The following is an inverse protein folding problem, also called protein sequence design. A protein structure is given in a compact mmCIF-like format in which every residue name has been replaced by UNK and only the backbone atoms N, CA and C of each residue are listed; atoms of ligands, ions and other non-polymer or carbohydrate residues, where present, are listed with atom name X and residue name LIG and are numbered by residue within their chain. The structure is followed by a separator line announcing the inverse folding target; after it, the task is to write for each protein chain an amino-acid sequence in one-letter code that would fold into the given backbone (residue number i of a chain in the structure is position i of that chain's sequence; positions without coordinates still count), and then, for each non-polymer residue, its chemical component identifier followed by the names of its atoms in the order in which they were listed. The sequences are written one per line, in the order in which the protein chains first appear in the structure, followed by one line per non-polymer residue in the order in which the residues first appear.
data_IF_347849384467
#
_entry.id   IF_347849384467
#
_cell.length_a   1.000
_cell.length_b   1.000
_cell.length_c   1.000
_cell.angle_alpha   90.00
_cell.angle_beta   90.00
_cell.angle_gamma   90.00
#
_symmetry.space_group_name_H-M   'P 1'
#
loop_
_entity.id
_entity.type
_entity.pdbx_description
1 polymer ?
#
# COMPACT_ATOMS: atom_id res chain seq x y z
N UNK A 1 -59.24 -86.07 0.23
CA UNK A 1 -59.76 -86.35 1.38
C UNK A 1 -60.12 -84.42 1.21
N UNK A 2 -61.35 -83.79 0.59
CA UNK A 2 -62.29 -84.05 1.10
C UNK A 2 -62.39 -82.66 1.87
N UNK A 3 -62.68 -81.29 1.27
CA UNK A 3 -64.55 -80.92 1.80
C UNK A 3 -63.48 -79.91 2.97
N UNK A 4 -64.61 -78.34 2.66
CA UNK A 4 -65.59 -78.16 2.42
C UNK A 4 -65.58 -76.39 2.68
N UNK A 5 -66.76 -76.20 1.15
CA UNK A 5 -67.83 -75.35 1.48
C UNK A 5 -67.50 -73.81 2.46
N UNK A 6 -67.40 -72.99 1.36
CA UNK A 6 -68.79 -71.35 1.22
C UNK A 6 -69.46 -71.04 2.36
N UNK A 7 -69.90 -69.76 2.50
CA UNK A 7 -71.03 -69.06 2.11
C UNK A 7 -70.79 -67.70 2.61
N UNK A 8 -70.87 -66.80 1.37
CA UNK A 8 -71.81 -66.05 0.65
C UNK A 8 -72.03 -64.77 1.47
N UNK A 9 -72.51 -63.63 1.03
CA UNK A 9 -72.86 -62.51 1.07
C UNK A 9 -72.66 -61.40 2.32
N UNK A 10 -72.43 -59.96 2.61
CA UNK A 10 -73.56 -58.87 1.59
C UNK A 10 -72.48 -57.80 1.45
N UNK A 11 -73.00 -56.97 0.48
CA UNK A 11 -72.47 -55.69 0.25
C UNK A 11 -73.22 -54.88 1.22
N UNK A 12 -72.91 -54.02 1.65
CA UNK A 12 -73.09 -52.25 0.98
C UNK A 12 -72.58 -51.29 1.66
N UNK A 13 -71.46 -50.32 0.75
CA UNK A 13 -72.12 -49.17 1.06
C UNK A 13 -70.88 -48.01 2.11
N UNK A 14 -70.20 -47.17 1.58
CA UNK A 14 -70.14 -45.94 2.33
C UNK A 14 -69.01 -45.40 3.21
N UNK A 15 -67.95 -44.89 2.47
CA UNK A 15 -67.10 -43.41 2.38
C UNK A 15 -66.54 -43.29 3.83
N UNK A 16 -65.19 -42.36 3.34
CA UNK A 16 -64.34 -41.54 4.06
C UNK A 16 -63.59 -42.61 5.08
N UNK A 17 -62.42 -42.16 5.20
CA UNK A 17 -61.46 -41.13 5.00
C UNK A 17 -59.60 -41.93 5.62
N UNK A 18 -58.90 -41.59 4.86
CA UNK A 18 -57.25 -40.83 5.19
C UNK A 18 -56.48 -42.53 5.39
N UNK A 19 -55.59 -42.23 4.53
CA UNK A 19 -53.92 -41.94 5.42
C UNK A 19 -53.76 -43.71 5.51
N UNK A 20 -52.35 -43.72 4.55
CA UNK A 20 -51.52 -45.04 4.87
C UNK A 20 -51.25 -45.75 3.93
N UNK A 21 -49.26 -45.46 4.04
CA UNK A 21 -48.11 -46.19 3.33
C UNK A 21 -47.92 -46.12 1.95
N UNK A 22 -46.92 -45.51 1.23
CA UNK A 22 -46.13 -46.05 0.44
C UNK A 22 -44.78 -45.95 0.61
N UNK A 23 -43.89 -46.73 0.13
CA UNK A 23 -42.87 -47.36 0.88
C UNK A 23 -41.56 -46.77 0.51
N UNK A 24 -40.63 -46.27 1.20
CA UNK A 24 -39.11 -45.74 0.96
C UNK A 24 -38.46 -46.79 0.58
N UNK A 25 -37.87 -46.53 -0.64
CA UNK A 25 -36.62 -47.75 -0.48
C UNK A 25 -35.52 -47.32 -0.13
N UNK A 26 -35.46 -48.80 0.60
CA UNK A 26 -33.99 -48.60 1.14
C UNK A 26 -32.82 -48.33 0.68
N UNK A 27 -32.17 -46.95 0.45
CA UNK A 27 -31.27 -46.73 -0.33
C UNK A 27 -29.31 -47.59 0.12
N UNK A 28 -29.00 -48.37 -0.47
CA UNK A 28 -27.81 -48.68 0.15
C UNK A 28 -26.51 -47.91 -0.01
N UNK A 29 -25.71 -47.85 0.38
CA UNK A 29 -24.66 -46.62 0.99
C UNK A 29 -23.64 -46.85 -0.73
N UNK A 30 -24.41 -47.15 -1.74
CA UNK A 30 -23.18 -47.22 -2.89
C UNK A 30 -23.07 -46.21 -3.64
N UNK A 31 -23.39 -45.10 -3.47
CA UNK A 31 -23.34 -43.78 -4.15
C UNK A 31 -21.92 -43.20 -3.33
N UNK A 32 -22.29 -43.40 -2.09
CA UNK A 32 -21.03 -42.96 -0.80
C UNK A 32 -19.82 -43.86 -1.43
N UNK A 33 -19.37 -45.05 -1.84
CA UNK A 33 -18.47 -45.94 -1.98
C UNK A 33 -17.94 -45.33 -3.26
N UNK A 34 -18.52 -45.21 -4.20
CA UNK A 34 -18.56 -44.81 -5.67
C UNK A 34 -17.69 -43.32 -5.52
N UNK A 35 -17.91 -42.13 -5.05
CA UNK A 35 -17.76 -41.06 -5.17
C UNK A 35 -16.22 -40.87 -3.65
N UNK A 36 -16.37 -42.43 -2.64
CA UNK A 36 -14.54 -42.52 -2.19
C UNK A 36 -13.97 -42.35 -2.93
N UNK A 37 -14.35 -43.77 -3.65
CA UNK A 37 -13.30 -44.13 -4.86
C UNK A 37 -12.77 -42.89 -5.76
N UNK A 38 -13.79 -41.96 -6.12
CA UNK A 38 -13.49 -41.26 -7.32
C UNK A 38 -12.84 -40.35 -6.51
N UNK A 39 -13.08 -39.73 -5.48
CA UNK A 39 -11.93 -39.34 -4.52
C UNK A 39 -10.65 -39.49 -4.62
N UNK A 40 -10.67 -40.71 -4.39
CA UNK A 40 -9.27 -41.53 -4.42
C UNK A 40 -8.55 -41.55 -5.74
N UNK A 41 -9.06 -41.52 -6.61
CA UNK A 41 -8.79 -41.85 -8.33
C UNK A 41 -8.01 -39.94 -8.28
N UNK A 42 -8.32 -39.13 -7.93
CA UNK A 42 -8.82 -37.81 -8.33
C UNK A 42 -7.34 -37.57 -7.54
N UNK A 43 -7.17 -37.56 -6.55
CA UNK A 43 -6.10 -37.58 -5.56
C UNK A 43 -4.15 -38.50 -5.85
N UNK A 44 -5.07 -39.35 -6.79
CA UNK A 44 -3.80 -39.75 -7.45
C UNK A 44 -3.59 -39.17 -8.67
N UNK A 45 -4.47 -38.71 -9.46
CA UNK A 45 -4.49 -37.71 -10.82
C UNK A 45 -3.25 -37.26 -10.23
N UNK A 46 -3.63 -36.23 -9.29
CA UNK A 46 -3.02 -35.17 -8.91
C UNK A 46 -1.97 -34.76 -8.51
N UNK A 47 -1.07 -36.47 -7.93
CA UNK A 47 -0.15 -36.41 -7.30
C UNK A 47 0.67 -37.09 -8.45
N UNK A 48 -0.05 -37.49 -9.64
CA UNK A 48 1.18 -37.84 -10.75
C UNK A 48 0.83 -36.79 -11.99
N UNK A 49 0.22 -35.61 -11.97
CA UNK A 49 0.08 -34.48 -12.58
C UNK A 49 -0.84 -34.90 -13.62
N UNK A 50 -1.41 -35.92 -13.70
CA UNK A 50 -2.52 -36.17 -15.06
C UNK A 50 -3.48 -35.39 -14.98
N UNK A 51 -3.92 -34.63 -15.84
CA UNK A 51 -4.78 -33.88 -16.69
C UNK A 51 -6.40 -34.48 -16.24
N UNK A 52 -7.78 -34.28 -16.41
CA UNK A 52 -9.02 -34.78 -16.75
C UNK A 52 -8.96 -35.06 -18.31
N UNK A 53 -8.91 -35.48 -18.69
CA UNK A 53 -10.08 -36.03 -20.66
C UNK A 53 -10.97 -35.30 -20.66
N UNK A 54 -11.55 -34.48 -21.61
CA UNK A 54 -12.30 -34.02 -22.30
C UNK A 54 -13.64 -34.67 -21.66
N UNK A 55 -13.63 -35.90 -22.04
CA UNK A 55 -15.22 -36.95 -21.95
C UNK A 55 -15.04 -37.08 -19.97
N UNK A 56 -14.18 -37.59 -19.73
CA UNK A 56 -14.01 -36.98 -17.71
C UNK A 56 -13.98 -35.96 -17.49
N UNK A 57 -13.76 -34.64 -18.03
CA UNK A 57 -14.59 -33.58 -17.81
C UNK A 57 -15.85 -33.12 -17.85
N UNK A 58 -16.40 -33.33 -18.68
CA UNK A 58 -17.78 -33.40 -19.49
C UNK A 58 -18.57 -34.34 -18.32
N UNK A 59 -18.26 -35.70 -18.30
CA UNK A 59 -18.73 -36.83 -17.70
C UNK A 59 -19.18 -36.02 -15.91
N UNK A 60 -18.27 -35.28 -15.15
CA UNK A 60 -18.38 -34.36 -13.84
C UNK A 60 -19.26 -33.49 -14.25
N UNK A 61 -19.18 -32.74 -15.72
CA UNK A 61 -19.87 -31.49 -15.46
C UNK A 61 -21.33 -31.76 -15.66
N UNK A 62 -21.73 -33.18 -16.70
CA UNK A 62 -23.04 -33.48 -16.22
C UNK A 62 -23.67 -33.95 -15.14
N UNK A 63 -22.35 -35.08 -13.86
CA UNK A 63 -23.24 -35.58 -12.74
C UNK A 63 -23.42 -34.19 -11.99
N UNK A 64 -22.72 -32.90 -11.81
CA UNK A 64 -22.78 -31.68 -11.23
C UNK A 64 -23.85 -31.22 -11.39
N UNK A 65 -24.95 -31.12 -13.06
CA UNK A 65 -25.93 -30.64 -13.47
C UNK A 65 -26.83 -31.71 -12.97
N UNK A 66 -26.79 -32.43 -13.21
CA UNK A 66 -28.14 -33.67 -12.93
C UNK A 66 -27.87 -33.70 -10.95
N UNK A 67 -26.62 -33.83 -10.30
CA UNK A 67 -27.25 -33.72 -8.56
C UNK A 67 -28.07 -32.13 -8.49
N UNK A 68 -27.79 -31.09 -9.41
CA UNK A 68 -28.77 -30.07 -9.22
C UNK A 68 -30.01 -30.14 -9.16
N UNK A 69 -30.10 -31.20 -10.29
CA UNK A 69 -32.16 -31.26 -10.40
C UNK A 69 -32.86 -32.35 -9.32
N UNK A 70 -32.02 -33.30 -8.70
CA UNK A 70 -32.15 -34.14 -7.67
C UNK A 70 -32.15 -33.96 -6.07
N UNK A 71 -31.26 -32.38 -6.03
CA UNK A 71 -31.31 -31.99 -4.59
C UNK A 71 -32.57 -30.87 -4.43
N UNK A 72 -33.81 -31.36 -4.68
CA UNK A 72 -34.81 -30.38 -4.75
C UNK A 72 -34.37 -29.91 -2.62
N UNK A 73 -34.05 -28.50 -2.70
CA UNK A 73 -34.20 -28.70 -1.37
C UNK A 73 -32.36 -27.82 -0.82
N UNK A 74 -31.26 -28.25 -1.96
CA UNK A 74 -29.92 -27.76 -1.25
C UNK A 74 -29.74 -26.19 -2.03
N UNK A 75 -30.34 -26.02 -2.80
CA UNK A 75 -29.51 -24.34 -3.42
C UNK A 75 -28.97 -23.89 -2.42
N UNK A 76 -29.06 -24.40 -1.40
CA UNK A 76 -27.86 -23.38 -0.25
C UNK A 76 -26.69 -23.85 0.31
N UNK A 77 -25.71 -25.05 -0.62
CA UNK A 77 -24.37 -25.43 -0.71
C UNK A 77 -23.99 -24.84 -2.01
N UNK A 78 -24.44 -25.08 -2.92
CA UNK A 78 -24.02 -24.64 -4.00
C UNK A 78 -24.16 -22.90 -4.75
N UNK A 79 -25.28 -22.21 -3.95
CA UNK A 79 -25.25 -21.07 -3.61
C UNK A 79 -24.35 -20.74 -2.68
N UNK A 80 -24.33 -20.99 -1.45
CA UNK A 80 -23.14 -21.06 -0.48
C UNK A 80 -22.08 -20.97 -1.22
N UNK A 81 -21.60 -21.77 -2.37
CA UNK A 81 -20.04 -21.56 -2.52
C UNK A 81 -19.83 -20.43 -3.61
N UNK A 82 -21.17 -20.47 -4.81
CA UNK A 82 -21.26 -19.46 -5.61
C UNK A 82 -21.05 -18.02 -4.80
N UNK A 83 -21.97 -17.83 -3.93
CA UNK A 83 -22.09 -16.80 -2.86
C UNK A 83 -21.48 -16.34 -2.17
N UNK A 84 -20.53 -17.22 -1.74
CA UNK A 84 -19.05 -17.11 -0.74
C UNK A 84 -18.32 -16.76 -1.94
N UNK A 85 -18.00 -17.43 -3.09
CA UNK A 85 -17.14 -17.27 -3.92
C UNK A 85 -17.37 -15.87 -4.40
N UNK A 86 -18.57 -15.58 -4.69
CA UNK A 86 -18.61 -14.07 -5.02
C UNK A 86 -18.79 -12.76 -3.86
N UNK A 87 -19.15 -13.23 -2.91
CA UNK A 87 -18.55 -12.26 -1.75
C UNK A 87 -17.08 -12.25 -1.32
N UNK A 88 -16.28 -13.21 -1.49
CA UNK A 88 -15.11 -13.39 -0.93
C UNK A 88 -14.43 -12.34 -2.46
N UNK A 89 -14.51 -12.45 -3.78
CA UNK A 89 -14.15 -11.62 -4.84
C UNK A 89 -15.02 -10.14 -4.21
N UNK A 90 -16.35 -10.07 -4.06
CA UNK A 90 -16.76 -8.62 -3.89
C UNK A 90 -16.34 -8.04 -2.37
N UNK A 91 -15.88 -8.46 -1.49
CA UNK A 91 -14.93 -8.31 -0.49
C UNK A 91 -13.56 -7.65 -0.55
N UNK A 92 -13.08 -8.42 -1.38
CA UNK A 92 -11.71 -8.28 -1.95
C UNK A 92 -11.49 -7.20 -2.78
N UNK A 93 -12.32 -7.02 -3.86
CA UNK A 93 -12.98 -5.73 -4.40
C UNK A 93 -12.95 -4.39 -3.78
N UNK A 94 -13.65 -4.54 -2.34
CA UNK A 94 -14.44 -3.61 -1.68
C UNK A 94 -13.10 -3.43 -0.82
N UNK A 95 -12.34 -3.99 -0.18
CA UNK A 95 -11.26 -3.65 0.62
C UNK A 95 -10.29 -3.06 -0.03
N UNK A 96 -9.90 -3.35 -1.62
CA UNK A 96 -9.01 -2.64 -2.69
C UNK A 96 -9.35 -1.04 -2.86
N UNK A 97 -10.68 -0.91 -2.86
CA UNK A 97 -11.41 0.31 -3.59
C UNK A 97 -11.55 1.08 -2.11
N UNK A 98 -11.55 0.43 -0.90
CA UNK A 98 -11.18 1.07 0.71
C UNK A 98 -9.50 1.32 0.56
N UNK A 99 -8.84 0.76 0.26
CA UNK A 99 -7.12 1.13 0.11
C UNK A 99 -7.34 2.06 -0.78
N UNK A 100 -7.53 2.03 -2.17
CA UNK A 100 -7.14 3.49 -3.32
C UNK A 100 -8.17 4.77 -2.28
N UNK A 101 -8.94 4.26 -1.87
CA UNK A 101 -10.12 5.95 -1.30
C UNK A 101 -9.22 6.59 -0.09
N UNK A 102 -8.67 5.71 1.02
CA UNK A 102 -7.88 5.81 2.22
C UNK A 102 -6.42 6.73 1.76
N UNK A 103 -5.94 5.88 0.80
CA UNK A 103 -4.39 6.14 0.13
C UNK A 103 -4.64 7.49 -0.67
N UNK A 104 -5.37 7.93 -1.25
CA UNK A 104 -5.57 8.82 -2.39
C UNK A 104 -5.74 10.48 -1.54
N UNK A 105 -6.23 10.21 -0.09
CA UNK A 105 -6.52 11.53 0.86
C UNK A 105 -4.56 12.05 1.01
N UNK A 106 -4.34 13.19 0.19
CA UNK A 106 -3.15 13.87 0.21
C UNK A 106 -3.36 14.85 0.94
N UNK A 107 -3.98 15.26 1.84
CA UNK A 107 -4.26 16.39 2.78
C UNK A 107 -3.05 16.37 3.84
N UNK A 108 -3.09 14.99 4.69
CA UNK A 108 -1.80 14.70 5.92
C UNK A 108 -0.19 15.13 5.32
N UNK A 109 0.63 15.41 6.41
CA UNK A 109 1.95 14.89 5.98
C UNK A 109 2.49 13.75 5.21
N UNK A 110 3.56 13.57 5.24
CA UNK A 110 3.84 11.99 4.04
C UNK A 110 3.77 11.02 5.23
N UNK A 111 4.65 11.08 6.39
CA UNK A 111 4.47 10.37 7.49
C UNK A 111 3.13 9.77 8.01
N UNK A 112 2.10 10.72 7.88
CA UNK A 112 1.29 9.72 8.25
C UNK A 112 0.39 9.09 6.65
N UNK A 113 0.37 9.57 5.55
CA UNK A 113 0.08 9.03 4.37
C UNK A 113 1.21 7.55 4.06
N UNK A 114 2.25 7.80 4.74
CA UNK A 114 3.05 6.46 4.60
C UNK A 114 2.07 4.88 5.68
N UNK A 115 2.31 5.48 6.82
CA UNK A 115 1.43 5.09 8.01
C UNK A 115 0.20 4.79 7.28
N UNK A 116 -0.61 5.32 6.50
CA UNK A 116 -2.09 4.77 6.43
C UNK A 116 -1.66 3.51 5.59
N UNK A 117 -0.89 3.75 4.38
CA UNK A 117 -0.08 2.82 3.48
C UNK A 117 0.22 1.63 4.32
N UNK A 118 0.96 1.43 5.28
CA UNK A 118 1.58 0.41 5.79
C UNK A 118 0.51 -0.42 6.66
N UNK A 119 -0.45 0.07 7.51
CA UNK A 119 -2.07 0.05 7.99
C UNK A 119 -3.12 -0.75 7.00
N UNK A 120 -2.28 -0.38 5.45
CA UNK A 120 -3.67 -0.66 4.93
C UNK A 120 -3.03 -2.33 4.33
N UNK A 121 -1.95 -2.09 3.88
CA UNK A 121 -1.40 -3.30 3.42
C UNK A 121 -1.18 -4.63 4.26
N UNK A 122 -1.06 -4.03 5.45
CA UNK A 122 -0.26 -5.27 6.75
C UNK A 122 -2.14 -5.60 6.48
N UNK A 123 -3.31 -4.95 6.42
CA UNK A 123 -4.64 -6.15 6.56
C UNK A 123 -4.69 -7.12 5.33
N UNK A 124 -3.90 -6.55 4.32
CA UNK A 124 -3.91 -7.33 3.36
C UNK A 124 -2.92 -8.61 3.22
N UNK A 125 -2.07 -8.20 3.88
CA UNK A 125 -0.79 -9.11 3.69
C UNK A 125 -1.04 -10.01 5.11
N UNK A 126 -1.79 -9.53 5.76
CA UNK A 126 -1.77 -10.65 7.38
C UNK A 126 -0.73 -10.43 8.46
N UNK A 127 0.45 -9.30 7.65
CA UNK A 127 1.84 -9.01 8.19
C UNK A 127 2.30 -7.70 8.30
N UNK A 128 3.22 -7.86 9.44
CA UNK A 128 3.66 -6.36 9.58
C UNK A 128 4.13 -5.58 8.18
N UNK A 129 4.11 -4.57 7.76
CA UNK A 129 4.70 -3.30 6.74
C UNK A 129 5.26 -2.26 7.17
N UNK A 130 6.16 -2.05 6.65
CA UNK A 130 7.22 -0.58 6.16
C UNK A 130 7.33 -0.50 5.40
N UNK A 131 6.82 1.01 4.79
CA UNK A 131 7.34 1.43 3.54
C UNK A 131 7.79 2.76 3.59
N UNK A 132 9.59 2.75 2.77
CA UNK A 132 10.24 3.81 2.07
C UNK A 132 10.44 4.23 1.07
N UNK A 133 10.31 5.65 1.21
CA UNK A 133 10.31 6.05 -0.28
C UNK A 133 11.29 6.86 -0.28
N UNK A 134 11.79 6.85 -1.92
CA UNK A 134 13.12 7.67 -2.80
C UNK A 134 12.93 8.89 -2.62
N UNK A 135 14.01 9.31 -2.09
CA UNK A 135 14.68 10.63 -1.93
C UNK A 135 15.71 10.57 -2.90
N UNK A 136 15.00 11.48 -3.70
CA UNK A 136 15.97 11.71 -5.00
C UNK A 136 17.29 12.18 -4.99
N UNK A 137 17.42 13.59 -4.11
CA UNK A 137 18.26 14.38 -4.07
C UNK A 137 19.42 13.44 -3.62
N UNK A 138 19.28 13.08 -2.11
CA UNK A 138 20.64 11.91 -1.60
C UNK A 138 20.45 10.53 -1.77
N UNK A 139 19.44 10.05 -2.86
CA UNK A 139 19.74 8.64 -3.29
C UNK A 139 19.54 7.92 -2.35
N UNK A 140 18.66 7.97 -1.14
CA UNK A 140 18.31 7.06 0.02
C UNK A 140 17.11 7.10 0.12
N UNK A 141 16.56 5.73 0.77
CA UNK A 141 15.42 5.45 1.37
C UNK A 141 15.03 5.61 2.50
N UNK A 142 13.64 6.42 2.82
CA UNK A 142 13.55 7.11 3.82
C UNK A 142 12.27 6.62 4.42
N UNK A 143 11.96 6.46 5.40
CA UNK A 143 10.96 5.69 6.50
C UNK A 143 10.58 6.59 7.67
N UNK A 144 9.54 8.08 6.88
CA UNK A 144 9.50 8.98 7.50
C UNK A 144 8.30 8.51 9.00
N UNK A 145 7.81 7.43 9.02
CA UNK A 145 7.42 7.00 10.50
C UNK A 145 8.06 6.82 11.51
N UNK A 146 9.30 5.99 11.41
CA UNK A 146 10.50 5.44 12.16
C UNK A 146 11.69 6.47 12.32
N UNK A 147 11.58 7.33 11.05
CA UNK A 147 12.61 8.00 11.25
C UNK A 147 13.99 7.64 10.81
N UNK A 148 13.79 6.37 9.46
CA UNK A 148 14.82 5.80 9.35
C UNK A 148 15.40 6.15 8.05
N UNK A 149 16.67 5.71 7.61
CA UNK A 149 17.66 6.29 6.40
C UNK A 149 18.19 5.00 6.25
N UNK A 150 17.83 4.55 4.62
CA UNK A 150 18.46 3.19 4.33
C UNK A 150 19.21 3.77 2.86
N UNK A 151 20.19 3.50 2.70
CA UNK A 151 21.38 3.72 1.00
C UNK A 151 20.80 2.85 0.28
N UNK A 152 20.82 3.48 -0.73
CA UNK A 152 19.90 2.76 -2.04
C UNK A 152 21.27 1.93 -2.71
N UNK A 153 21.67 1.42 -1.93
CA UNK A 153 23.30 0.41 -2.64
C UNK A 153 22.92 -0.75 -2.67
N UNK A 154 23.64 -1.34 -3.36
CA UNK A 154 23.82 -2.99 -3.03
C UNK A 154 23.80 -3.76 -1.98
N UNK A 155 23.98 -3.09 -1.13
CA UNK A 155 24.54 -3.42 0.33
C UNK A 155 23.52 -4.36 1.02
N UNK A 156 22.27 -3.23 1.24
CA UNK A 156 20.96 -3.79 1.85
C UNK A 156 19.80 -4.21 1.15
N UNK A 157 19.60 -5.31 1.47
CA UNK A 157 18.23 -6.18 0.44
C UNK A 157 17.41 -4.82 -0.12
N UNK A 158 17.03 -3.70 1.16
CA UNK A 158 16.28 -2.85 0.41
C UNK A 158 16.76 -1.94 -0.73
N UNK A 159 17.99 -1.69 -0.56
CA UNK A 159 18.56 -1.13 -1.71
C UNK A 159 18.86 -1.65 -3.31
N UNK A 160 19.06 -2.89 -2.83
CA UNK A 160 19.13 -4.09 -4.09
C UNK A 160 17.39 -4.06 -4.56
N UNK A 161 16.45 -4.54 -4.18
CA UNK A 161 15.19 -4.09 -4.86
C UNK A 161 15.13 -2.39 -5.26
N UNK A 162 15.36 -1.88 -4.76
CA UNK A 162 15.31 -0.69 -5.35
C UNK A 162 15.74 -0.19 -6.74
N UNK A 163 17.53 -0.94 -6.49
CA UNK A 163 18.24 -0.97 -8.13
C UNK A 163 17.55 -2.02 -8.63
N UNK A 164 17.36 -3.10 -8.79
CA UNK A 164 17.02 -4.17 -9.18
C UNK A 164 15.43 -3.80 -10.22
N UNK A 165 14.35 -3.06 -9.13
CA UNK A 165 13.44 -2.68 -9.13
C UNK A 165 12.20 -4.38 -9.39
N UNK A 166 12.98 -5.39 -8.72
CA UNK A 166 12.15 -6.55 -8.65
C UNK A 166 11.87 -6.93 -7.07
N UNK A 167 11.32 -7.78 -6.66
CA UNK A 167 10.99 -8.35 -5.20
C UNK A 167 12.60 -9.10 -5.09
N UNK A 168 12.81 -9.10 -3.30
CA UNK A 168 14.10 -9.28 -3.21
C UNK A 168 13.46 -9.96 -1.58
N UNK A 169 13.63 -11.42 -1.60
CA UNK A 169 13.62 -12.22 -0.67
C UNK A 169 14.56 -12.50 0.37
N UNK A 170 14.68 -12.63 1.88
CA UNK A 170 15.70 -12.53 2.50
C UNK A 170 15.40 -12.61 4.10
N UNK A 171 15.76 -14.23 4.56
CA UNK A 171 15.28 -13.72 5.92
C UNK A 171 13.86 -13.88 6.49
N UNK A 172 13.09 -14.66 5.76
CA UNK A 172 11.69 -14.58 5.83
C UNK A 172 11.07 -12.80 5.93
N UNK A 173 11.88 -11.94 4.91
CA UNK A 173 11.20 -10.74 4.68
C UNK A 173 11.19 -10.48 3.10
N UNK A 174 10.34 -9.81 3.05
CA UNK A 174 9.98 -9.31 1.65
C UNK A 174 10.04 -8.07 1.22
N UNK A 175 11.20 -7.81 0.61
CA UNK A 175 11.41 -6.34 0.07
C UNK A 175 10.40 -6.39 -1.65
N UNK A 176 9.86 -5.91 -1.50
CA UNK A 176 8.37 -5.28 -2.70
C UNK A 176 9.08 -3.90 -3.20
N UNK A 177 9.77 -3.57 -4.64
CA UNK A 177 9.74 -2.39 -4.99
C UNK A 177 8.44 -1.37 -5.79
N UNK A 178 8.03 -0.32 -5.36
CA UNK A 178 7.19 0.39 -5.49
C UNK A 178 7.55 1.38 -6.60
N UNK A 179 6.72 1.05 -8.10
CA UNK A 179 7.38 1.56 -9.25
C UNK A 179 6.23 2.64 -9.61
N UNK A 180 6.64 4.05 -10.26
CA UNK A 180 5.66 4.70 -11.00
C UNK A 180 6.44 4.74 -11.96
N UNK A 181 5.54 5.04 -13.29
CA UNK A 181 6.20 5.19 -14.70
C UNK A 181 7.43 4.34 -15.11
N UNK A 182 7.71 3.70 -14.65
CA UNK A 182 9.15 2.45 -14.33
C UNK A 182 10.27 3.18 -13.39
N UNK A 183 9.63 4.41 -12.90
CA UNK A 183 10.87 5.26 -11.94
C UNK A 183 10.49 4.08 -10.25
N UNK A 184 11.34 4.29 -9.99
CA UNK A 184 11.35 3.71 -8.28
C UNK A 184 10.44 4.51 -7.45
N UNK A 185 9.78 4.71 -7.05
CA UNK A 185 8.98 5.46 -5.90
C UNK A 185 9.67 5.37 -4.58
N UNK A 186 9.62 3.98 -4.39
CA UNK A 186 9.42 3.74 -2.81
C UNK A 186 10.06 1.77 -2.77
N UNK A 187 10.07 1.78 -1.50
CA UNK A 187 10.36 -0.07 -1.19
C UNK A 187 9.52 -0.13 -0.07
N UNK A 188 8.63 -1.48 -0.18
CA UNK A 188 8.11 -1.74 0.54
C UNK A 188 8.69 -3.05 1.99
N UNK A 189 8.55 -2.88 2.91
CA UNK A 189 9.23 -4.25 3.44
C UNK A 189 8.24 -5.18 4.23
N UNK A 190 8.07 -6.04 4.52
CA UNK A 190 6.90 -7.24 4.37
C UNK A 190 7.40 -8.05 5.20
N UNK A 191 7.21 -7.90 6.72
CA UNK A 191 8.07 -9.20 7.46
C UNK A 191 7.15 -10.78 7.45
N UNK A 192 7.58 -11.43 7.15
CA UNK A 192 6.39 -13.00 6.93
C UNK A 192 6.95 -13.69 5.78
N UNK A 193 6.33 -14.90 5.75
CA UNK A 193 6.21 -16.06 4.45
C UNK A 193 6.78 -15.41 3.01
N UNK A 194 7.19 -15.95 1.87
CA UNK A 194 6.73 -15.81 0.59
C UNK A 194 5.59 -15.71 0.24
N UNK A 195 5.31 -13.86 -0.13
CA UNK A 195 4.40 -13.68 -1.01
C UNK A 195 4.50 -13.69 -2.33
N UNK A 196 3.16 -14.22 -2.79
CA UNK A 196 2.77 -14.42 -4.21
C UNK A 196 2.68 -12.99 -4.81
N UNK A 197 3.47 -12.15 -4.98
CA UNK A 197 2.95 -10.34 -5.60
C UNK A 197 3.24 -10.91 -7.19
N UNK A 198 2.55 -11.97 -7.49
CA UNK A 198 2.15 -11.84 -9.33
C UNK A 198 0.69 -11.97 -9.77
N UNK A 199 0.39 -12.11 -8.41
CA UNK A 199 -1.51 -11.49 -8.41
C UNK A 199 -1.69 -10.59 -8.76
N UNK A 200 -2.77 -10.33 -9.81
CA UNK A 200 -2.94 -9.57 -10.50
C UNK A 200 -3.61 -8.20 -9.61
N UNK A 201 -4.62 -8.60 -8.72
CA UNK A 201 -5.12 -7.77 -7.82
C UNK A 201 -4.08 -7.03 -6.69
N UNK A 202 -3.11 -7.84 -6.41
CA UNK A 202 -1.91 -7.22 -5.31
C UNK A 202 -1.18 -6.56 -6.31
N UNK A 203 -1.33 -6.49 -7.32
CA UNK A 203 -0.40 -5.63 -8.54
C UNK A 203 -1.10 -4.47 -8.74
N UNK A 204 -2.52 -4.34 -8.92
CA UNK A 204 -3.02 -2.90 -8.28
C UNK A 204 -2.74 -2.58 -7.30
N UNK A 205 -2.68 -2.89 -6.50
CA UNK A 205 -2.75 -2.61 -4.85
C UNK A 205 -1.33 -1.24 -4.81
N UNK A 206 -0.46 -2.85 -5.21
CA UNK A 206 1.20 -1.57 -5.29
C UNK A 206 1.10 -0.74 -6.48
N UNK A 207 0.25 -0.35 -7.10
CA UNK A 207 0.14 0.33 -8.07
C UNK A 207 -0.66 1.65 -7.49
N UNK A 208 -1.62 1.77 -6.69
CA UNK A 208 -2.08 2.60 -6.07
C UNK A 208 -1.24 3.25 -5.13
N UNK A 209 -0.74 2.37 -4.07
CA UNK A 209 0.81 2.60 -3.52
C UNK A 209 1.32 3.53 -3.60
N UNK A 210 2.26 3.17 -5.31
CA UNK A 210 3.62 3.85 -5.92
C UNK A 210 2.85 5.01 -6.24
N UNK A 211 1.90 4.88 -6.78
CA UNK A 211 1.19 6.66 -7.51
C UNK A 211 0.90 7.23 -6.04
N UNK A 212 0.07 6.87 -5.06
CA UNK A 212 0.03 7.66 -3.50
C UNK A 212 1.05 8.31 -3.01
N UNK A 213 2.12 7.50 -2.79
CA UNK A 213 3.69 7.94 -2.52
C UNK A 213 4.13 9.19 -3.70
N UNK A 214 3.80 8.95 -5.06
CA UNK A 214 4.70 9.64 -5.80
C UNK A 214 3.80 11.23 -5.91
N UNK A 215 2.68 11.50 -5.53
CA UNK A 215 1.61 12.63 -5.27
C UNK A 215 2.07 12.96 -4.30
N UNK A 216 2.16 12.20 -3.26
CA UNK A 216 2.31 12.62 -1.76
C UNK A 216 4.17 13.75 -1.44
N UNK A 217 4.84 12.73 -2.34
CA UNK A 217 6.40 13.46 -2.69
C UNK A 217 6.31 14.85 -3.23
N UNK A 218 5.53 14.74 -4.37
CA UNK A 218 5.38 15.69 -5.16
C UNK A 218 4.30 16.85 -4.65
N UNK A 219 3.22 16.88 -3.89
CA UNK A 219 2.78 17.69 -3.18
C UNK A 219 3.48 18.56 -1.87
N UNK A 220 4.37 17.63 -1.68
CA UNK A 220 5.15 18.18 -0.45
C UNK A 220 6.43 19.07 -1.14
N UNK A 221 7.14 18.38 -1.56
CA UNK A 221 7.65 19.47 -2.86
C UNK A 221 7.24 20.60 -2.67
N UNK A 222 6.31 21.16 -3.42
CA UNK A 222 5.12 21.81 -4.34
C UNK A 222 4.98 23.08 -3.04
N UNK A 223 4.34 22.53 -1.65
CA UNK A 223 4.45 22.77 -0.50
C UNK A 223 5.33 23.56 0.48
N UNK A 224 6.68 22.79 0.03
CA UNK A 224 8.05 23.77 0.00
C UNK A 224 8.07 24.90 -0.98
N UNK A 225 8.20 24.55 -1.84
CA UNK A 225 8.40 26.09 -2.51
C UNK A 225 7.13 26.43 -2.69
N UNK A 226 6.31 26.91 -2.37
CA UNK A 226 5.07 27.82 -1.90
C UNK A 226 5.17 28.74 -0.65
N UNK A 227 5.52 27.48 0.45
CA UNK A 227 6.05 28.27 1.94
C UNK A 227 7.51 29.14 1.94
N UNK A 228 8.54 28.95 0.86
CA UNK A 228 9.91 29.45 0.63
C UNK A 228 9.00 30.85 -0.01
N UNK A 229 8.10 30.76 -1.39
CA UNK A 229 7.62 32.29 -1.97
C UNK A 229 6.82 33.07 -0.96
N UNK A 230 5.90 32.60 0.23
CA UNK A 230 4.98 32.86 0.87
C UNK A 230 6.32 33.73 1.84
N UNK A 231 7.06 33.37 2.16
CA UNK A 231 8.24 33.91 3.20
C UNK A 231 8.60 34.94 2.68
N UNK A 232 9.28 34.57 1.28
CA UNK A 232 9.61 35.56 0.50
C UNK A 232 8.84 37.22 0.71
N UNK A 233 7.69 37.06 -0.08
CA UNK A 233 6.68 37.94 -0.18
C UNK A 233 6.36 39.12 1.40
N UNK A 234 5.88 38.25 2.45
CA UNK A 234 6.09 38.42 3.69
C UNK A 234 7.48 39.18 4.21
N UNK A 235 8.49 38.89 3.52
CA UNK A 235 9.69 39.79 4.20
C UNK A 235 10.02 41.03 3.26
N UNK A 236 9.56 41.07 2.15
CA UNK A 236 9.69 42.22 1.06
C UNK A 236 8.26 42.76 1.20
N UNK A 237 7.36 42.71 2.39
CA UNK A 237 5.95 43.61 2.91
C UNK A 237 6.71 43.99 3.68
N UNK A 238 7.62 43.40 4.51
CA UNK A 238 7.81 44.14 5.62
C UNK A 238 8.52 45.12 5.83
N UNK A 239 9.80 44.67 5.18
CA UNK A 239 10.70 45.64 4.23
C UNK A 239 10.56 46.82 3.52
N UNK A 240 9.05 46.63 3.32
CA UNK A 240 8.09 48.30 2.43
C UNK A 240 7.68 48.62 3.41
N UNK A 241 7.36 48.20 4.30
CA UNK A 241 6.49 49.02 5.54
C UNK A 241 7.34 49.81 6.48
N UNK A 242 8.53 50.62 5.95
CA UNK A 242 9.35 51.46 6.69
C UNK A 242 8.82 51.98 8.01
N UNK A 243 9.41 51.78 9.28
CA UNK A 243 9.01 51.52 10.18
C UNK A 243 9.63 51.15 11.54
N UNK A 244 11.03 50.09 10.78
CA UNK A 244 11.21 48.79 11.61
C UNK A 244 12.70 49.55 11.99
N UNK A 245 13.16 49.49 13.33
CA UNK A 245 14.47 49.41 13.42
C UNK A 245 15.83 48.82 12.38
N UNK A 246 17.11 49.32 12.13
CA UNK A 246 17.70 48.28 11.38
C UNK A 246 18.43 47.22 12.47
N UNK A 247 18.20 47.17 13.57
CA UNK A 247 18.52 46.09 14.28
C UNK A 247 17.75 44.81 14.34
N UNK A 248 16.39 45.27 14.24
CA UNK A 248 15.00 44.35 14.06
C UNK A 248 14.62 43.72 13.05
N UNK A 249 15.13 45.03 11.92
CA UNK A 249 14.99 44.16 10.45
C UNK A 249 16.10 43.45 10.27
N UNK A 250 17.12 43.14 10.76
CA UNK A 250 18.13 42.58 9.76
C UNK A 250 17.84 41.43 10.74
N UNK A 251 17.83 41.01 12.12
CA UNK A 251 17.48 40.13 12.71
C UNK A 251 15.99 39.45 12.06
N UNK A 252 14.92 40.02 11.49
CA UNK A 252 13.84 39.17 10.89
C UNK A 252 14.25 38.86 9.45
N UNK A 253 15.40 39.56 8.71
CA UNK A 253 16.02 38.77 7.71
C UNK A 253 17.01 37.48 7.61
N UNK A 254 17.79 37.46 8.46
CA UNK A 254 18.61 36.73 9.23
C UNK A 254 17.92 35.34 9.78
N UNK A 255 16.45 35.37 10.06
CA UNK A 255 15.60 34.38 10.58
C UNK A 255 15.19 33.85 9.74
N UNK A 256 14.63 34.25 8.97
CA UNK A 256 13.42 34.29 7.49
C UNK A 256 14.41 33.68 6.28
N UNK A 257 15.84 33.98 6.43
CA UNK A 257 17.13 33.40 5.01
C UNK A 257 17.47 32.16 5.92
N UNK A 258 17.70 31.69 7.46
CA UNK A 258 18.31 30.80 7.91
C UNK A 258 17.28 29.64 8.06
N UNK A 259 15.54 30.26 7.76
CA UNK A 259 14.67 28.77 7.60
C UNK A 259 14.47 28.53 6.40
N UNK A 260 14.39 29.20 5.49
CA UNK A 260 14.60 29.32 3.79
C UNK A 260 15.58 28.46 3.34
N UNK A 261 16.61 28.09 4.09
CA UNK A 261 18.13 27.69 3.71
C UNK A 261 18.45 26.73 4.59
N UNK A 262 17.66 26.12 5.70
CA UNK A 262 17.77 25.43 6.35
C UNK A 262 19.11 25.16 7.27
N UNK A 263 19.66 26.37 7.47
CA UNK A 263 20.76 26.54 7.71
C UNK A 263 21.12 26.54 9.23
N UNK A 264 22.26 25.35 9.72
CA UNK A 264 22.52 25.57 11.02
C UNK A 264 22.70 27.16 11.53
N UNK A 265 23.24 28.28 11.10
CA UNK A 265 23.78 29.39 11.40
C UNK A 265 23.55 30.56 9.89
N UNK A 266 22.95 31.66 10.03
CA UNK A 266 22.94 32.63 9.52
C UNK A 266 23.53 33.89 10.10
N UNK A 267 24.02 35.10 9.09
CA UNK A 267 24.37 36.19 9.97
C UNK A 267 24.50 36.96 8.35
N UNK A 268 24.50 38.71 8.70
CA UNK A 268 24.43 39.42 7.37
C UNK A 268 25.53 40.28 7.52
N UNK A 269 25.81 40.62 6.29
CA UNK A 269 27.25 41.55 6.73
C UNK A 269 26.86 43.30 5.93
N UNK A 270 26.72 44.34 6.80
CA UNK A 270 26.51 45.27 6.28
C UNK A 270 27.44 45.94 5.86
N UNK A 271 27.93 46.38 4.45
CA UNK A 271 29.36 47.25 3.93
C UNK A 271 29.05 49.09 4.37
N UNK A 272 29.95 49.73 5.15
CA UNK A 272 29.82 50.41 5.70
C UNK A 272 30.87 51.61 4.82
N UNK A 273 30.63 52.81 4.33
CA UNK A 273 31.12 53.86 3.83
C UNK A 273 32.68 53.62 3.74
N UNK A 274 33.07 53.37 4.56
CA UNK A 274 34.77 53.27 5.20
C UNK A 274 35.45 51.68 4.76
N UNK A 275 34.11 51.22 3.81
CA UNK A 275 34.84 49.42 3.77
C UNK A 275 34.75 48.75 4.44
N UNK A 276 34.33 48.97 5.89
CA UNK A 276 34.16 48.08 6.96
C UNK A 276 32.88 47.20 6.64
N UNK A 277 32.63 45.50 7.26
CA UNK A 277 31.77 44.73 7.47
C UNK A 277 31.20 44.94 9.14
N UNK A 278 30.44 45.54 8.99
CA UNK A 278 29.17 45.45 10.09
C UNK A 278 28.24 44.10 9.78
N UNK A 279 29.23 42.90 10.93
CA UNK A 279 28.61 41.59 10.42
C UNK A 279 27.46 41.70 12.31
N UNK A 280 25.97 40.98 11.77
CA UNK A 280 25.09 40.59 12.27
C UNK A 280 24.72 39.16 12.90
N UNK A 281 24.82 38.76 14.15
CA UNK A 281 24.55 37.06 13.98
C UNK A 281 23.21 37.01 14.74
N UNK A 282 22.56 35.65 14.56
CA UNK A 282 21.52 34.96 15.07
C UNK A 282 21.43 35.35 16.44
N UNK A 283 22.37 35.46 17.03
CA UNK A 283 22.12 35.45 18.97
C UNK A 283 22.15 37.42 19.47
N UNK A 284 22.13 38.45 17.57
CA UNK A 284 22.04 39.91 18.31
C UNK A 284 23.59 40.01 18.31
N UNK A 285 24.53 39.42 18.42
CA UNK A 285 26.00 39.95 18.29
C UNK A 285 26.19 40.76 17.11
N UNK A 286 27.11 41.70 17.64
CA UNK A 286 27.01 42.63 16.10
C UNK A 286 28.76 42.75 16.09
N UNK A 287 29.57 42.74 15.15
CA UNK A 287 31.04 43.10 15.46
C UNK A 287 31.13 43.29 14.05
N UNK A 288 32.58 44.37 14.22
CA UNK A 288 32.91 44.78 13.10
C UNK A 288 34.35 44.22 12.19
N UNK A 289 34.65 43.88 10.85
CA UNK A 289 35.46 43.31 10.35
C UNK A 289 36.17 44.05 9.32
N UNK A 290 37.01 44.16 9.12
CA UNK A 290 37.96 44.97 7.50
C UNK A 290 37.45 44.38 6.57
N UNK A 291 37.64 45.10 5.66
CA UNK A 291 37.32 45.00 4.28
C UNK A 291 37.99 44.17 3.81
N UNK A 292 37.08 42.99 2.84
CA UNK A 292 38.77 42.39 2.17
C UNK A 292 39.11 40.59 2.65
N UNK A 293 38.49 40.98 4.16
CA UNK A 293 39.04 39.83 4.96
C UNK A 293 38.37 38.13 4.95
N UNK A 294 38.62 37.57 4.57
CA UNK A 294 37.93 36.26 4.69
C UNK A 294 36.51 35.94 3.58
N UNK A 295 35.53 35.00 3.28
CA UNK A 295 34.78 34.91 2.79
C UNK A 295 33.75 35.69 2.15
N UNK A 296 33.39 36.71 3.54
CA UNK A 296 32.50 37.73 3.53
C UNK A 296 33.15 39.01 2.87
N UNK A 297 34.32 39.21 3.01
CA UNK A 297 35.14 40.36 2.18
C UNK A 297 35.13 39.95 1.03
N UNK A 298 35.57 38.76 0.33
CA UNK A 298 35.60 38.29 -0.82
C UNK A 298 34.46 38.49 -1.57
N UNK A 299 32.93 38.34 -0.95
CA UNK A 299 31.80 38.41 -1.55
C UNK A 299 31.60 39.74 -2.08
N UNK A 300 32.00 40.83 -0.68
CA UNK A 300 31.51 41.94 -1.01
C UNK A 300 32.18 42.91 -2.12
N UNK A 301 33.06 42.60 -2.34
CA UNK A 301 34.32 42.70 -3.17
C UNK A 301 34.11 42.46 -4.37
N UNK A 302 33.86 40.97 -4.99
CA UNK A 302 33.41 40.65 -6.22
C UNK A 302 32.27 40.44 -6.57
N UNK A 303 31.04 40.91 -5.77
CA UNK A 303 29.72 40.68 -5.90
C UNK A 303 29.22 39.29 -6.45
N UNK A 304 30.17 38.34 -6.49
CA UNK A 304 30.01 36.99 -6.86
C UNK A 304 29.61 35.61 -5.73
N UNK A 305 28.21 35.60 -6.11
CA UNK A 305 28.32 34.46 -4.69
C UNK A 305 28.75 32.87 -4.42
N UNK A 306 29.06 32.71 -3.50
CA UNK A 306 30.41 31.54 -3.50
C UNK A 306 29.75 30.70 -2.35
N UNK A 307 29.34 29.57 -2.89
CA UNK A 307 29.57 27.81 -2.29
C UNK A 307 30.85 26.94 -2.22
N UNK A 308 30.95 26.88 -1.31
CA UNK A 308 32.01 26.43 -0.08
C UNK A 308 31.63 25.14 -0.04
N UNK A 309 31.62 23.71 -0.87
CA UNK A 309 31.23 22.41 0.06
C UNK A 309 31.57 21.72 0.99
N UNK A 310 32.87 21.97 1.36
CA UNK A 310 33.73 21.60 2.68
C UNK A 310 34.17 22.82 2.83
N UNK A 311 34.68 23.77 3.98
CA UNK A 311 34.58 24.48 4.48
C UNK A 311 35.61 24.66 5.76
N UNK A 312 35.87 23.10 6.01
CA UNK A 312 36.66 23.05 7.15
C UNK A 312 37.80 21.75 6.87
#
# INVERSE_FOLDING_TARGET
MREQCRTMASLTAKRTSEIGTTTKPDGSNHLLEALTLCHSILGRYRRCGVQLSDTEASAFANLRNHFSSISGGAADAASAVRATQNASHHRELQEYAQLSQRCLTLQHPLSHIISTINDEFSKIVGFPVRTHYVNINDAVLCDPVHDTVATMDASAPIGRCAQTKKTVTLFNTAYIPLCYNNRIVGCMEVEGSVMDTTTPQFGYALQVAALTIHNAISIDQLRWETRKAEAMVNMATRLARDTLEESVLVQSIINTAKTLTESDRCSIFLVKADGSLKAHFEDGNVVVVPAGTGIAGYVAESGAVVNIPNAY
#
